data_IF_026673422703
#
_entry.id   IF_026673422703
#
_cell.length_a   1.000
_cell.length_b   1.000
_cell.length_c   1.000
_cell.angle_alpha   90.00
_cell.angle_beta   90.00
_cell.angle_gamma   90.00
#
_symmetry.space_group_name_H-M   'P 1'
#
loop_
_entity.id
_entity.type
_entity.pdbx_description
1 polymer ?
#
# COMPACT_ATOMS: atom_id res chain seq x y z
N UNK A 1 -31.46 -35.97 -12.84
CA UNK A 1 -32.05 -35.15 -11.94
C UNK A 1 -31.61 -34.62 -10.61
N UNK A 2 -31.50 -33.20 -10.62
CA UNK A 2 -30.84 -32.36 -9.78
C UNK A 2 -31.00 -32.83 -8.63
N UNK A 3 -30.94 -33.35 -7.57
CA UNK A 3 -31.15 -33.10 -6.27
C UNK A 3 -30.88 -31.58 -5.54
N UNK A 4 -32.07 -31.06 -5.36
CA UNK A 4 -31.73 -29.84 -4.45
C UNK A 4 -31.28 -30.47 -3.35
N UNK A 5 -30.46 -29.99 -2.51
CA UNK A 5 -29.99 -30.77 -1.51
C UNK A 5 -30.51 -28.76 -0.49
N UNK A 6 -31.10 -29.27 0.11
CA UNK A 6 -31.91 -27.85 1.02
C UNK A 6 -31.75 -28.08 2.35
N UNK A 7 -30.43 -29.07 2.93
CA UNK A 7 -30.39 -28.78 4.24
C UNK A 7 -28.95 -27.95 4.58
N UNK A 8 -29.37 -27.58 5.62
CA UNK A 8 -28.36 -26.66 6.45
C UNK A 8 -27.08 -27.63 7.11
N UNK A 9 -26.36 -27.37 6.58
CA UNK A 9 -24.48 -28.15 6.63
C UNK A 9 -24.72 -27.63 8.07
N UNK A 10 -24.17 -28.52 8.96
CA UNK A 10 -24.28 -27.75 10.52
C UNK A 10 -22.50 -27.84 10.46
N UNK A 11 -21.81 -26.52 10.61
CA UNK A 11 -20.02 -26.81 11.19
C UNK A 11 -19.34 -27.76 11.47
N UNK A 12 -20.10 -28.85 11.94
CA UNK A 12 -19.92 -29.88 12.47
C UNK A 12 -19.76 -31.44 11.95
N UNK A 13 -20.49 -31.02 10.63
CA UNK A 13 -20.48 -32.23 9.89
C UNK A 13 -19.90 -32.13 8.57
N UNK A 14 -18.94 -31.30 8.30
CA UNK A 14 -17.50 -31.35 7.39
C UNK A 14 -16.82 -31.81 7.88
N UNK A 15 -15.93 -32.39 7.85
CA UNK A 15 -14.42 -33.18 8.63
C UNK A 15 -13.83 -32.98 7.90
N UNK A 16 -13.75 -33.11 6.32
CA UNK A 16 -13.02 -33.51 5.42
C UNK A 16 -12.91 -32.63 4.21
N UNK A 17 -12.03 -32.27 3.46
CA UNK A 17 -12.38 -31.04 2.59
C UNK A 17 -13.22 -31.55 1.33
N UNK A 18 -14.00 -30.76 1.11
CA UNK A 18 -15.03 -31.15 0.00
C UNK A 18 -13.99 -30.70 -1.05
N UNK A 19 -14.54 -31.96 -2.18
CA UNK A 19 -13.98 -31.80 -3.59
C UNK A 19 -15.46 -32.04 -4.54
N UNK A 20 -15.61 -30.39 -5.35
CA UNK A 20 -16.34 -30.07 -6.15
C UNK A 20 -16.05 -30.75 -7.34
N UNK A 21 -16.96 -31.07 -8.46
CA UNK A 21 -16.29 -31.69 -9.73
C UNK A 21 -16.23 -30.47 -10.92
N UNK A 22 -16.90 -29.25 -10.18
CA UNK A 22 -17.02 -28.13 -11.56
C UNK A 22 -16.91 -27.25 -10.86
N UNK A 23 -17.60 -26.01 -10.86
CA UNK A 23 -17.79 -24.56 -10.31
C UNK A 23 -18.20 -24.29 -9.30
N UNK A 24 -17.86 -23.54 -8.07
CA UNK A 24 -18.74 -22.81 -7.21
C UNK A 24 -18.91 -21.20 -7.41
N UNK A 25 -20.19 -21.50 -7.47
CA UNK A 25 -21.03 -20.28 -7.98
C UNK A 25 -21.98 -20.12 -6.42
N UNK A 26 -21.88 -18.73 -5.91
CA UNK A 26 -22.14 -18.05 -4.82
C UNK A 26 -22.97 -16.71 -5.51
N UNK A 27 -24.57 -17.75 -5.83
CA UNK A 27 -25.68 -16.56 -6.00
C UNK A 27 -25.97 -15.48 -5.41
N UNK A 28 -25.33 -15.30 -3.79
CA UNK A 28 -25.93 -14.17 -3.31
C UNK A 28 -25.24 -14.39 -1.68
N UNK A 29 -24.57 -13.46 -1.34
CA UNK A 29 -23.23 -13.39 -0.33
C UNK A 29 -22.08 -13.64 -0.81
N UNK A 30 -20.98 -14.03 0.12
CA UNK A 30 -19.98 -13.89 -0.06
C UNK A 30 -18.85 -15.27 0.30
N UNK A 31 -17.69 -15.22 -0.22
CA UNK A 31 -16.50 -16.37 0.48
C UNK A 31 -16.03 -15.54 1.67
N UNK A 32 -16.80 -16.23 2.39
CA UNK A 32 -15.93 -15.59 4.09
C UNK A 32 -14.37 -16.74 4.53
N UNK A 33 -13.48 -15.74 4.33
CA UNK A 33 -11.87 -16.34 4.84
C UNK A 33 -11.79 -15.99 6.42
N UNK A 34 -12.75 -16.67 7.37
CA UNK A 34 -12.42 -15.77 8.73
C UNK A 34 -10.97 -16.45 9.49
N UNK A 35 -10.42 -16.62 9.15
CA UNK A 35 -8.67 -16.98 9.77
C UNK A 35 -7.36 -16.09 9.09
N UNK A 36 -6.74 -15.26 9.86
CA UNK A 36 -5.71 -14.37 9.70
C UNK A 36 -5.01 -15.59 9.02
N UNK A 37 -4.08 -15.36 7.72
CA UNK A 37 -2.90 -15.65 7.32
C UNK A 37 -3.78 -17.29 5.83
N UNK A 38 -5.06 -17.17 6.02
CA UNK A 38 -5.87 -18.23 5.67
C UNK A 38 -6.23 -17.56 4.42
N UNK A 39 -6.51 -17.99 2.70
CA UNK A 39 -7.24 -17.67 1.93
C UNK A 39 -6.97 -18.45 0.67
N UNK A 40 -7.03 -18.23 -0.58
CA UNK A 40 -7.44 -19.20 -1.76
C UNK A 40 -6.01 -19.74 -1.90
N UNK A 41 -5.87 -21.14 -1.99
CA UNK A 41 -4.74 -21.47 -2.33
C UNK A 41 -4.67 -22.29 -3.70
N UNK A 42 -3.32 -22.12 -4.22
CA UNK A 42 -3.40 -22.32 -6.12
C UNK A 42 -2.20 -23.15 -6.07
N UNK A 43 -1.55 -23.55 -4.76
CA UNK A 43 -0.53 -24.40 -4.81
C UNK A 43 -0.94 -25.46 -5.71
N UNK A 44 -1.68 -26.16 -6.06
CA UNK A 44 -2.26 -27.01 -7.20
C UNK A 44 -2.30 -26.76 -8.39
N UNK A 45 -2.13 -25.67 -9.01
CA UNK A 45 -1.78 -24.86 -10.51
C UNK A 45 -0.50 -25.57 -10.83
N UNK A 46 -0.19 -25.86 -11.79
CA UNK A 46 1.27 -26.39 -12.42
C UNK A 46 2.20 -24.75 -12.49
N UNK A 47 3.00 -24.56 -12.09
CA UNK A 47 3.94 -23.26 -11.40
C UNK A 47 5.30 -23.52 -10.76
N UNK A 48 5.90 -23.05 -10.51
CA UNK A 48 7.81 -22.70 -10.19
C UNK A 48 7.48 -22.05 -8.98
N UNK A 49 6.41 -21.19 -8.00
CA UNK A 49 6.15 -20.54 -7.22
C UNK A 49 6.35 -21.57 -5.92
N UNK A 50 6.73 -20.74 -4.64
CA UNK A 50 6.82 -21.57 -3.68
C UNK A 50 5.73 -20.88 -2.35
N UNK A 51 5.19 -20.06 -2.84
CA UNK A 51 3.85 -19.42 -2.70
C UNK A 51 2.70 -19.10 -3.36
N UNK A 52 1.77 -19.58 -3.13
CA UNK A 52 0.35 -19.50 -4.26
C UNK A 52 -0.85 -19.63 -3.76
N UNK A 53 -0.55 -19.06 -1.83
CA UNK A 53 -1.60 -18.39 -1.21
C UNK A 53 -2.32 -17.11 -1.52
N UNK A 54 -2.87 -17.08 -2.47
CA UNK A 54 -3.84 -15.28 -1.61
C UNK A 54 -4.65 -15.00 -0.43
N UNK A 55 -3.94 -14.53 0.11
CA UNK A 55 -4.28 -14.17 1.48
C UNK A 55 -4.37 -12.84 2.18
N UNK A 56 -4.97 -12.18 3.24
CA UNK A 56 -4.34 -11.08 3.60
C UNK A 56 -4.92 -10.02 2.57
N UNK A 57 -5.80 -9.71 1.87
CA UNK A 57 -7.12 -9.03 1.47
C UNK A 57 -7.58 -7.60 2.13
N UNK A 58 -6.79 -6.24 2.27
CA UNK A 58 -7.25 -5.33 2.83
C UNK A 58 -7.39 -4.36 2.39
N UNK A 59 -7.97 -3.36 2.51
CA UNK A 59 -8.53 -2.00 2.00
C UNK A 59 -8.38 -1.01 3.43
N UNK A 60 -8.31 0.32 3.09
CA UNK A 60 -8.90 0.87 4.35
C UNK A 60 -7.86 2.18 3.83
N UNK A 61 -8.26 3.53 5.20
CA UNK A 61 -7.17 4.96 4.71
C UNK A 61 -6.54 4.88 5.71
N UNK A 62 -5.64 6.10 5.44
CA UNK A 62 -4.29 6.08 6.57
C UNK A 62 -4.13 7.76 6.21
N UNK A 63 -3.47 8.45 7.04
CA UNK A 63 -2.99 9.60 7.29
C UNK A 63 -2.13 10.11 7.22
N UNK A 64 -1.49 10.63 6.47
CA UNK A 64 -0.30 11.11 5.57
C UNK A 64 0.07 12.41 6.54
N UNK A 65 1.44 12.55 7.56
CA UNK A 65 1.65 13.29 7.95
C UNK A 65 3.25 13.73 8.02
N UNK A 66 3.41 15.20 7.96
CA UNK A 66 5.12 15.80 8.34
C UNK A 66 5.45 15.72 9.52
N UNK A 67 4.28 15.31 10.91
CA UNK A 67 4.77 15.41 12.09
C UNK A 67 4.42 16.63 12.77
N UNK A 68 4.82 16.22 14.37
CA UNK A 68 5.12 17.57 14.91
C UNK A 68 4.01 18.54 14.77
N UNK A 69 3.61 20.33 15.15
CA UNK A 69 2.63 20.61 14.78
C UNK A 69 2.41 21.58 13.28
N UNK A 70 2.52 20.77 12.24
CA UNK A 70 2.40 20.79 10.75
C UNK A 70 0.91 21.15 11.00
N UNK A 71 0.26 22.05 10.29
CA UNK A 71 -1.01 22.15 9.86
C UNK A 71 -1.38 21.77 8.52
N UNK A 72 -2.45 21.36 7.84
CA UNK A 72 -2.99 20.70 6.89
C UNK A 72 -4.31 21.40 6.26
N UNK A 73 -4.30 21.61 4.69
CA UNK A 73 -5.49 21.98 4.04
C UNK A 73 -6.00 20.64 3.49
N UNK A 74 -5.00 19.72 2.98
CA UNK A 74 -5.67 18.59 2.88
C UNK A 74 -4.90 17.48 3.31
N UNK A 75 -4.98 16.52 3.76
CA UNK A 75 -4.62 14.92 4.31
C UNK A 75 -5.42 14.04 4.51
N UNK A 76 -5.21 13.34 3.34
CA UNK A 76 -5.80 12.42 2.86
C UNK A 76 -5.07 10.58 2.55
N UNK A 77 -5.22 9.38 2.51
CA UNK A 77 -4.71 8.49 1.98
C UNK A 77 -5.84 7.46 2.14
N UNK A 78 -5.33 6.76 1.41
CA UNK A 78 -6.14 5.50 0.84
C UNK A 78 -5.07 4.36 0.79
N UNK A 79 -5.28 2.79 0.78
CA UNK A 79 -3.99 1.44 1.02
C UNK A 79 -5.41 0.62 0.17
N UNK A 80 -4.11 -0.03 -0.24
CA UNK A 80 -5.06 -1.75 -0.87
C UNK A 80 -3.46 -2.69 -0.22
N UNK A 81 -3.29 -3.93 0.44
CA UNK A 81 -3.13 -4.62 0.79
C UNK A 81 -3.15 -6.55 0.09
N UNK A 82 -2.75 -6.45 -0.61
CA UNK A 82 -2.82 -8.14 -1.04
C UNK A 82 -1.14 -8.71 -0.59
N UNK A 83 -1.15 -9.93 0.39
CA UNK A 83 -0.56 -10.44 0.57
C UNK A 83 0.62 -9.86 1.61
N UNK A 84 1.78 -9.71 1.04
CA UNK A 84 2.74 -8.85 1.71
C UNK A 84 2.96 -7.24 0.23
N UNK A 85 2.50 -7.03 -0.48
CA UNK A 85 2.19 -5.89 -1.35
C UNK A 85 0.94 -4.98 -0.70
N UNK A 86 1.66 -3.77 -0.64
CA UNK A 86 0.59 -3.04 -0.10
C UNK A 86 1.18 -1.36 -1.75
N UNK A 87 -0.10 -1.49 -1.72
CA UNK A 87 -0.11 -0.07 -2.69
C UNK A 87 -0.85 1.24 -1.59
N UNK A 88 0.02 2.74 -1.73
CA UNK A 88 -0.63 3.87 -1.10
C UNK A 88 -0.96 4.78 -2.32
N UNK A 89 -1.88 5.34 -1.79
CA UNK A 89 -2.40 6.87 -2.70
C UNK A 89 -2.87 7.77 -1.73
N UNK A 90 -2.14 8.97 -2.16
CA UNK A 90 -2.63 10.08 -0.78
C UNK A 90 -2.46 11.42 -1.85
N UNK A 91 -3.18 12.37 -1.06
CA UNK A 91 -3.55 13.78 -0.98
C UNK A 91 -2.75 14.35 0.21
N UNK A 92 -1.83 15.37 0.21
CA UNK A 92 -1.26 15.95 1.03
C UNK A 92 -0.72 17.12 0.84
N UNK A 93 -1.27 18.01 1.29
CA UNK A 93 -1.30 19.59 1.15
C UNK A 93 -1.19 20.56 2.77
N UNK A 94 -0.16 21.00 2.65
CA UNK A 94 0.28 21.29 3.94
C UNK A 94 -0.43 23.03 3.66
N UNK A 95 -0.55 23.59 4.78
CA UNK A 95 -0.97 25.28 5.38
C UNK A 95 0.02 25.68 5.72
N UNK A 96 0.56 25.15 6.87
CA UNK A 96 1.84 25.70 7.43
C UNK A 96 3.12 24.46 8.32
N UNK A 97 4.15 24.36 7.51
CA UNK A 97 5.16 23.05 7.88
C UNK A 97 5.34 23.31 9.50
N UNK A 98 5.64 24.49 10.16
CA UNK A 98 6.01 24.58 10.99
C UNK A 98 7.34 23.56 11.91
N UNK A 99 7.43 23.16 12.43
CA UNK A 99 8.60 21.90 13.00
C UNK A 99 8.11 20.62 12.10
N UNK A 100 6.97 20.50 11.14
CA UNK A 100 7.33 19.57 10.20
C UNK A 100 8.48 19.20 9.60
N UNK A 101 8.58 17.79 9.38
CA UNK A 101 9.63 16.84 8.31
C UNK A 101 9.85 17.90 7.19
N UNK A 102 10.79 18.35 6.70
CA UNK A 102 10.90 18.69 5.52
C UNK A 102 11.50 17.52 4.69
N UNK A 103 11.82 16.58 4.74
CA UNK A 103 11.87 15.09 3.79
C UNK A 103 11.02 13.94 4.13
N UNK A 104 10.09 14.07 5.01
CA UNK A 104 9.44 12.49 5.30
C UNK A 104 7.90 13.35 5.64
N UNK A 105 7.29 11.88 4.80
CA UNK A 105 6.23 11.85 5.35
C UNK A 105 5.88 10.08 6.22
N UNK A 106 4.74 10.77 7.22
CA UNK A 106 5.00 9.86 8.24
C UNK A 106 3.29 8.80 8.13
N UNK A 107 3.13 8.15 9.15
CA UNK A 107 1.63 7.74 9.37
C UNK A 107 0.82 6.31 8.17
N UNK A 108 1.97 5.78 7.86
CA UNK A 108 2.17 5.06 7.31
C UNK A 108 1.20 3.25 7.79
N UNK A 109 0.03 2.79 6.91
CA UNK A 109 -0.54 1.55 7.99
C UNK A 109 0.16 0.33 7.99
N UNK A 110 1.13 0.24 7.24
CA UNK A 110 2.35 -0.83 7.59
C UNK A 110 4.08 -0.36 6.90
N UNK A 111 4.25 -0.88 7.82
CA UNK A 111 5.67 -0.65 7.98
C UNK A 111 6.71 -1.71 6.84
N UNK A 112 7.10 -0.96 6.08
CA UNK A 112 8.10 -1.53 4.64
C UNK A 112 8.95 -2.14 5.53
N UNK A 113 8.98 -3.40 4.65
CA UNK A 113 10.14 -4.82 5.26
C UNK A 113 11.44 -4.65 4.91
N UNK A 114 12.13 -4.76 6.00
CA UNK A 114 13.52 -4.15 6.25
C UNK A 114 14.40 -5.24 5.46
N UNK A 115 13.72 -6.50 4.89
CA UNK A 115 14.44 -6.88 4.02
C UNK A 115 14.35 -6.57 2.50
N UNK A 116 13.81 -5.40 2.25
CA UNK A 116 13.76 -5.17 0.63
C UNK A 116 14.99 -4.04 0.14
N UNK A 117 14.91 -4.34 -0.91
CA UNK A 117 15.28 -3.11 -1.23
C UNK A 117 15.07 -1.50 -0.82
N UNK A 118 16.16 -1.17 -0.60
CA UNK A 118 15.95 0.44 0.25
C UNK A 118 15.06 1.44 -0.09
N UNK A 119 14.99 1.13 -1.20
CA UNK A 119 13.86 2.29 -2.19
C UNK A 119 13.11 1.26 -3.22
N UNK A 120 12.06 1.51 -2.52
CA UNK A 120 10.70 0.77 -3.68
C UNK A 120 9.78 1.82 -3.99
N UNK A 121 9.62 2.40 -5.17
CA UNK A 121 9.60 3.95 -6.14
C UNK A 121 8.04 3.88 -5.93
N UNK A 122 7.72 4.98 -6.26
CA UNK A 122 6.33 5.43 -6.42
C UNK A 122 6.05 6.30 -7.70
N UNK A 123 5.27 7.15 -8.15
CA UNK A 123 4.51 7.78 -8.85
C UNK A 123 4.28 9.00 -8.24
N UNK A 124 4.93 10.11 -8.42
CA UNK A 124 4.31 11.83 -8.06
C UNK A 124 3.59 12.43 -9.27
N UNK A 125 2.12 11.91 -9.26
CA UNK A 125 0.84 12.88 -10.31
C UNK A 125 1.41 13.97 -10.38
N UNK A 126 1.11 14.88 -9.34
CA UNK A 126 1.41 16.04 -9.21
C UNK A 126 2.04 17.00 -7.78
N UNK A 127 2.82 17.87 -7.73
CA UNK A 127 3.58 18.72 -6.73
C UNK A 127 3.48 20.14 -7.12
N UNK A 128 3.79 20.89 -6.38
CA UNK A 128 3.29 22.08 -6.42
C UNK A 128 4.12 23.08 -4.79
N UNK A 129 4.90 24.05 -4.94
CA UNK A 129 5.56 24.96 -4.20
C UNK A 129 6.25 24.28 -2.77
N UNK A 130 7.38 23.87 -4.51
CA UNK A 130 8.42 22.72 -3.10
C UNK A 130 9.46 24.04 -3.15
N UNK A 131 9.88 23.70 -1.32
CA UNK A 131 10.59 24.27 -0.18
C UNK A 131 12.24 24.26 -1.53
N UNK A 132 12.34 22.99 -1.95
CA UNK A 132 13.75 22.97 -2.95
C UNK A 132 13.54 23.30 -4.47
N UNK A 133 13.64 24.15 -5.44
CA UNK A 133 13.39 23.54 -6.71
C UNK A 133 14.27 22.30 -7.57
N UNK A 134 12.81 21.48 -8.27
CA UNK A 134 13.99 20.34 -8.82
C UNK A 134 13.44 20.33 -10.31
N UNK A 135 14.55 19.70 -10.96
CA UNK A 135 14.06 19.27 -12.22
C UNK A 135 12.95 18.08 -12.56
N UNK A 136 13.34 17.01 -11.78
CA UNK A 136 12.70 16.01 -11.36
C UNK A 136 12.24 15.63 -10.16
N UNK A 137 11.14 15.47 -9.86
CA UNK A 137 10.70 14.43 -8.40
C UNK A 137 10.34 13.39 -8.79
N UNK A 138 11.00 12.38 -7.69
CA UNK A 138 10.90 10.90 -7.23
C UNK A 138 10.35 10.50 -6.43
N UNK A 139 9.13 9.87 -5.65
CA UNK A 139 8.75 9.10 -4.35
C UNK A 139 9.28 7.94 -4.23
N UNK A 140 9.35 7.60 -2.83
CA UNK A 140 10.03 6.15 -2.43
C UNK A 140 9.32 5.97 -0.89
N UNK A 141 9.00 4.81 -0.26
CA UNK A 141 9.08 4.23 0.84
C UNK A 141 10.30 3.45 1.30
N UNK A 142 10.86 3.67 2.59
CA UNK A 142 11.47 3.32 3.44
C UNK A 142 11.73 2.89 4.45
N UNK A 143 12.11 1.88 4.63
CA UNK A 143 11.91 0.80 6.14
C UNK A 143 12.68 1.82 7.30
N UNK A 144 11.46 2.31 7.85
CA UNK A 144 11.17 3.25 9.59
C UNK A 144 10.03 3.98 9.22
N UNK A 145 9.00 3.41 8.53
CA UNK A 145 7.76 3.84 7.83
C UNK A 145 7.90 5.20 8.16
N UNK A 146 8.85 5.30 6.79
CA UNK A 146 8.77 6.78 6.21
C UNK A 146 8.67 6.44 4.09
N UNK A 147 7.94 7.61 4.04
CA UNK A 147 7.75 7.68 2.42
C UNK A 147 8.79 9.58 2.78
N UNK A 148 9.63 9.08 1.29
CA UNK A 148 10.68 10.08 1.17
C UNK A 148 10.16 10.80 -0.34
N UNK A 149 11.39 11.74 -0.70
CA UNK A 149 11.22 12.62 -1.97
C UNK A 149 12.51 12.00 -2.55
N UNK A 150 13.43 11.93 -3.83
CA UNK A 150 13.91 11.94 -4.23
C UNK A 150 14.49 13.22 -5.42
N UNK A 151 15.17 13.56 -5.57
CA UNK A 151 15.12 15.30 -6.50
C UNK A 151 16.27 15.26 -7.47
N UNK A 152 16.51 15.39 -8.69
CA UNK A 152 17.42 15.74 -9.20
C UNK A 152 17.57 17.22 -9.62
N UNK A 153 18.14 17.87 -9.18
CA UNK A 153 18.63 19.74 -9.50
C UNK A 153 19.18 20.35 -10.53
N UNK A 154 20.17 19.34 -11.40
CA UNK A 154 20.86 19.41 -12.25
C UNK A 154 20.79 18.96 -13.42
N UNK A 155 21.09 19.48 -14.34
CA UNK A 155 21.36 18.62 -16.24
C UNK A 155 22.54 17.59 -15.76
N UNK A 156 23.30 17.35 -14.80
CA UNK A 156 24.38 16.68 -14.26
C UNK A 156 24.46 15.37 -14.31
N UNK A 157 24.84 14.06 -14.89
CA UNK A 157 24.76 12.65 -14.83
C UNK A 157 24.49 12.07 -13.84
N UNK A 158 24.87 13.04 -12.76
CA UNK A 158 25.25 12.23 -11.33
C UNK A 158 24.39 12.91 -10.34
N UNK A 159 23.75 13.60 -10.11
CA UNK A 159 23.48 14.51 -8.83
C UNK A 159 21.95 14.15 -8.66
N UNK A 160 21.70 12.96 -8.18
CA UNK A 160 20.34 12.31 -7.13
C UNK A 160 20.29 12.79 -5.90
N UNK A 161 19.69 13.90 -5.38
CA UNK A 161 19.70 13.91 -3.97
C UNK A 161 18.18 13.20 -3.39
N UNK A 162 19.03 12.30 -2.66
CA UNK A 162 18.00 11.29 -1.71
C UNK A 162 17.28 11.93 -0.42
N UNK A 163 16.18 11.52 -0.03
CA UNK A 163 15.36 12.43 1.40
C UNK A 163 15.64 14.04 1.03
N UNK A 164 15.30 14.66 -0.10
CA UNK A 164 15.55 16.00 -0.41
C UNK A 164 14.55 16.35 0.52
N UNK A 165 14.97 17.41 1.19
CA UNK A 165 13.99 18.62 1.69
C UNK A 165 13.12 19.45 0.43
N UNK A 166 12.01 18.71 0.34
CA UNK A 166 10.99 19.45 -0.69
C UNK A 166 9.47 20.01 0.19
N UNK A 167 9.39 19.54 0.91
CA UNK A 167 8.48 19.64 1.62
C UNK A 167 8.58 20.79 2.43
N UNK A 168 7.15 22.08 1.89
CA UNK A 168 7.46 23.20 3.35
C UNK A 168 6.09 24.31 3.30
N UNK A 169 5.95 25.16 3.91
CA UNK A 169 4.70 25.65 3.62
C UNK A 169 4.13 25.84 2.72
N UNK A 170 2.72 25.39 2.40
CA UNK A 170 1.88 25.20 1.30
C UNK A 170 2.49 24.58 0.04
N UNK A 171 3.14 23.68 0.74
CA UNK A 171 3.72 22.13 -0.27
C UNK A 171 2.09 21.60 -0.42
N UNK A 172 2.29 21.08 -1.51
CA UNK A 172 0.91 19.94 -2.31
C UNK A 172 1.52 19.11 -3.02
N UNK A 173 1.44 18.00 -3.09
CA UNK A 173 1.38 16.50 -3.53
C UNK A 173 0.29 15.93 -3.48
N UNK A 174 -0.10 15.10 -4.90
CA UNK A 174 -0.75 13.80 -5.03
C UNK A 174 0.14 12.46 -5.51
N UNK A 175 0.07 11.68 -4.83
CA UNK A 175 1.03 10.45 -4.88
C UNK A 175 0.85 9.21 -4.85
N UNK A 176 1.23 8.40 -5.79
CA UNK A 176 1.35 6.70 -5.04
C UNK A 176 2.27 6.13 -4.74
N UNK A 177 2.56 5.51 -3.93
CA UNK A 177 4.00 4.69 -3.96
C UNK A 177 3.89 3.19 -3.39
N UNK A 178 3.94 1.98 -3.52
CA UNK A 178 4.08 0.28 -3.53
C UNK A 178 5.07 0.41 -2.79
N UNK A 179 5.32 -1.05 -2.05
CA UNK A 179 5.84 -1.53 -1.24
C UNK A 179 5.92 -2.81 -0.61
N UNK A 180 6.47 -3.50 -0.27
CA UNK A 180 6.00 -4.96 0.67
C UNK A 180 6.49 -4.68 2.30
N UNK A 181 5.66 -5.73 3.05
CA UNK A 181 5.59 -5.48 4.38
C UNK A 181 5.96 -7.09 5.27
#
# INVERSE_FOLDING_TARGET
MLKTVTNSINANQIQTPITLPGDVTLSTGNLVIGTSGKGIDFSATPGTGTSELLADYEEGTWTPSVGSNATYIAQSGYYTKIGNFVKLRFILTIDAINSGSSTTITGLPFNPSANQPVIVGGVVCYANNLATAALSLGIYAQNGSFIRFFTRNTSSTGATTQSAAVIGTLFDVYAEVSYQV
#
